data_IF_243159839978
#
_entry.id   IF_243159839978
#
_cell.length_a   1.000
_cell.length_b   1.000
_cell.length_c   1.000
_cell.angle_alpha   90.00
_cell.angle_beta   90.00
_cell.angle_gamma   90.00
#
_symmetry.space_group_name_H-M   'P 1'
#
loop_
_entity.id
_entity.type
_entity.pdbx_description
1 polymer ?
#
# COMPACT_ATOMS: atom_id res chain seq x y z
N UNK A 1 -30.35 35.77 -2.76
CA UNK A 1 -28.28 36.59 -2.83
C UNK A 1 -27.80 36.11 -2.03
N UNK A 2 -27.55 34.74 -2.16
CA UNK A 2 -26.48 33.68 -2.48
C UNK A 2 -26.66 33.07 -1.16
N UNK A 3 -26.65 31.90 -0.91
CA UNK A 3 -27.06 30.91 0.43
C UNK A 3 -26.28 30.01 -0.16
N UNK A 4 -24.64 30.12 0.08
CA UNK A 4 -23.87 29.07 0.63
C UNK A 4 -24.08 28.01 0.12
N UNK A 5 -23.91 27.43 -1.38
CA UNK A 5 -23.53 26.04 -1.79
C UNK A 5 -21.80 26.07 -0.88
N UNK A 6 -22.02 25.28 0.18
CA UNK A 6 -20.37 25.08 0.46
C UNK A 6 -20.23 23.75 0.04
N UNK A 7 -19.33 23.88 -1.41
CA UNK A 7 -19.11 22.81 -1.65
C UNK A 7 -18.12 22.19 -0.73
N UNK A 8 -17.77 21.53 -0.05
CA UNK A 8 -17.14 20.26 0.19
C UNK A 8 -17.37 19.35 -0.63
N UNK A 9 -16.20 20.13 -1.59
CA UNK A 9 -15.29 19.07 -2.55
C UNK A 9 -14.58 18.14 -1.29
N UNK A 10 -14.99 16.86 -0.61
CA UNK A 10 -13.57 15.72 -0.26
C UNK A 10 -13.09 16.13 -1.28
N UNK A 11 -11.78 16.18 -1.12
CA UNK A 11 -10.78 15.64 -1.99
C UNK A 11 -11.09 14.51 -2.00
N UNK A 12 -11.19 13.79 -2.74
CA UNK A 12 -11.34 12.19 -3.35
C UNK A 12 -10.30 11.98 -3.83
N UNK A 13 -9.09 11.49 -3.72
CA UNK A 13 -8.50 10.70 -4.31
C UNK A 13 -8.51 9.63 -5.10
N UNK A 14 -8.22 10.08 -6.62
CA UNK A 14 -9.03 9.08 -7.19
C UNK A 14 -10.49 9.04 -7.81
N UNK A 15 -11.02 9.93 -7.76
CA UNK A 15 -12.33 10.19 -7.79
C UNK A 15 -13.09 9.00 -9.17
N UNK A 16 -12.56 8.77 -10.46
CA UNK A 16 -13.00 8.20 -11.27
C UNK A 16 -12.18 6.60 -11.67
N UNK A 17 -12.36 6.16 -12.08
CA UNK A 17 -12.12 4.50 -12.93
C UNK A 17 -10.64 5.14 -13.74
N UNK A 18 -10.77 5.62 -14.52
CA UNK A 18 -9.57 6.12 -15.41
C UNK A 18 -8.49 7.14 -13.79
N UNK A 19 -8.45 7.54 -13.05
CA UNK A 19 -7.65 7.85 -12.25
C UNK A 19 -7.36 6.43 -11.54
N UNK A 20 -8.06 5.76 -10.81
CA UNK A 20 -7.59 4.34 -10.07
C UNK A 20 -6.84 3.79 -11.35
N UNK A 21 -6.97 3.80 -12.22
CA UNK A 21 -6.05 3.21 -13.49
C UNK A 21 -4.44 3.69 -13.26
N UNK A 22 -4.88 4.89 -13.44
CA UNK A 22 -3.50 5.71 -13.22
C UNK A 22 -3.02 5.50 -12.14
N UNK A 23 -3.72 5.14 -11.01
CA UNK A 23 -2.90 5.02 -9.67
C UNK A 23 -2.41 3.21 -9.41
N UNK A 24 -3.40 2.68 -10.15
CA UNK A 24 -2.60 1.10 -10.20
C UNK A 24 -1.40 1.47 -11.15
N UNK A 25 -1.04 2.00 -11.85
CA UNK A 25 -0.18 2.22 -13.20
C UNK A 25 1.37 2.91 -12.49
N UNK A 26 1.03 3.67 -11.49
CA UNK A 26 1.97 4.16 -10.40
C UNK A 26 2.38 3.44 -9.41
N UNK A 27 1.72 2.52 -8.84
CA UNK A 27 2.29 1.56 -7.70
C UNK A 27 2.88 0.33 -8.03
N UNK A 28 2.62 0.17 -9.96
CA UNK A 28 3.24 -1.01 -10.61
C UNK A 28 4.53 -0.90 -10.68
N UNK A 29 4.31 0.93 -11.24
CA UNK A 29 5.96 1.41 -11.28
C UNK A 29 6.74 1.24 -10.15
N UNK A 30 6.53 1.59 -9.15
CA UNK A 30 6.74 1.92 -8.17
C UNK A 30 7.42 0.72 -7.51
N UNK A 31 6.55 -0.67 -7.97
CA UNK A 31 6.93 -2.07 -7.18
C UNK A 31 8.05 -2.26 -8.13
N UNK A 32 7.75 -2.23 -9.52
CA UNK A 32 9.04 -2.18 -10.22
C UNK A 32 10.47 -1.68 -10.07
N UNK A 33 10.67 -0.25 -9.70
CA UNK A 33 11.81 0.54 -8.77
C UNK A 33 12.30 -0.27 -8.22
N UNK A 34 11.34 -0.69 -6.97
CA UNK A 34 11.85 -1.01 -5.88
C UNK A 34 12.55 -3.08 -6.41
N UNK A 35 11.95 -3.88 -7.23
CA UNK A 35 12.20 -5.17 -7.45
C UNK A 35 14.04 -4.65 -8.53
N UNK A 36 14.17 -3.26 -9.10
CA UNK A 36 15.28 -2.99 -9.81
C UNK A 36 16.57 -2.61 -8.76
N UNK A 37 15.75 -1.96 -7.62
CA UNK A 37 16.98 -1.31 -6.47
C UNK A 37 17.43 -2.53 -5.87
N UNK A 38 16.24 -3.45 -5.95
CA UNK A 38 17.10 -5.19 -4.71
C UNK A 38 18.27 -5.97 -5.98
N UNK A 39 17.69 -6.28 -7.40
CA UNK A 39 18.68 -6.31 -8.04
C UNK A 39 20.11 -5.97 -8.85
N UNK A 40 19.79 -4.58 -8.38
CA UNK A 40 21.32 -3.60 -8.24
C UNK A 40 21.88 -3.90 -6.77
N UNK A 41 21.09 -3.99 -5.46
CA UNK A 41 22.03 -4.18 -4.21
C UNK A 41 22.71 -5.94 -4.20
N UNK A 42 21.63 -6.63 -4.96
CA UNK A 42 22.42 -8.13 -4.74
C UNK A 42 23.23 -8.29 -5.85
N UNK A 43 23.35 -7.67 -6.69
CA UNK A 43 24.84 -7.67 -7.78
C UNK A 43 25.77 -6.87 -7.17
N UNK A 44 25.72 -5.83 -6.25
CA UNK A 44 26.64 -5.02 -5.79
C UNK A 44 27.61 -6.11 -4.85
N UNK A 45 26.73 -6.47 -4.03
CA UNK A 45 27.09 -7.42 -3.05
C UNK A 45 27.66 -8.70 -3.44
N UNK A 46 27.15 -8.99 -4.25
CA UNK A 46 27.96 -10.38 -5.03
C UNK A 46 29.59 -9.61 -5.68
N UNK A 47 30.00 -8.67 -6.16
CA UNK A 47 30.77 -8.15 -6.69
C UNK A 47 31.86 -7.79 -5.15
N UNK A 48 31.19 -7.08 -4.58
CA UNK A 48 32.13 -7.05 -3.17
C UNK A 48 32.32 -8.63 -2.54
N UNK A 49 31.41 -9.16 -2.29
CA UNK A 49 32.21 -10.65 -1.57
C UNK A 49 32.95 -11.90 -2.40
N UNK A 50 33.05 -10.99 -3.88
CA UNK A 50 34.16 -11.79 -4.69
C UNK A 50 35.16 -11.06 -4.50
N UNK A 51 35.36 -9.37 -4.22
CA UNK A 51 36.64 -8.56 -4.73
C UNK A 51 37.32 -9.10 -2.93
N UNK A 52 36.54 -9.11 -1.81
CA UNK A 52 36.62 -9.40 -0.40
C UNK A 52 37.04 -10.97 -0.63
N UNK A 53 36.45 -11.87 -1.48
CA UNK A 53 37.08 -13.30 -1.35
C UNK A 53 38.54 -13.67 -1.77
N UNK A 54 38.88 -12.27 -2.67
CA UNK A 54 40.14 -12.15 -3.65
C UNK A 54 40.98 -11.55 -2.39
N UNK A 55 40.92 -10.18 -1.86
CA UNK A 55 41.45 -10.01 -1.06
C UNK A 55 42.26 -11.14 0.27
N UNK A 56 41.03 -11.48 0.73
CA UNK A 56 41.37 -12.75 1.81
C UNK A 56 42.77 -13.96 1.35
N UNK A 57 42.33 -14.13 0.14
CA UNK A 57 42.96 -15.31 -0.68
C UNK A 57 44.20 -14.61 -0.45
N UNK A 58 44.73 -13.67 -0.89
CA UNK A 58 46.11 -12.88 -0.88
C UNK A 58 46.86 -12.62 0.42
N UNK A 59 45.71 -12.02 1.24
CA UNK A 59 46.10 -12.16 2.22
C UNK A 59 46.07 -13.01 3.73
N UNK A 60 45.72 -14.30 3.27
CA UNK A 60 45.39 -15.81 4.47
C UNK A 60 46.29 -15.93 5.22
N UNK A 61 47.25 -15.39 4.79
CA UNK A 61 48.53 -16.64 5.74
C UNK A 61 49.49 -15.15 7.03
N UNK A 62 48.45 -14.00 6.71
CA UNK A 62 48.84 -12.95 7.71
C UNK A 62 47.82 -12.54 8.09
N UNK A 63 46.80 -13.01 7.97
CA UNK A 63 45.64 -12.79 9.53
C UNK A 63 45.50 -13.93 10.32
N UNK A 64 45.21 -13.01 11.76
CA UNK A 64 44.93 -13.46 12.68
C UNK A 64 43.44 -14.21 13.46
N UNK A 65 43.49 -15.06 14.42
CA UNK A 65 42.07 -16.06 14.47
C UNK A 65 40.82 -15.09 14.39
N UNK A 66 41.59 -13.37 15.05
CA UNK A 66 40.08 -12.56 15.23
C UNK A 66 39.79 -12.11 13.94
N UNK A 67 40.61 -11.66 13.10
CA UNK A 67 40.18 -11.54 11.89
C UNK A 67 39.74 -12.39 10.49
N UNK A 68 39.76 -13.69 11.31
CA UNK A 68 39.53 -14.70 10.06
C UNK A 68 38.20 -14.88 10.94
N UNK A 69 38.13 -14.82 12.14
CA UNK A 69 36.47 -14.69 12.53
C UNK A 69 35.63 -13.94 12.34
N UNK A 70 36.12 -12.48 12.28
CA UNK A 70 35.03 -11.58 11.72
C UNK A 70 34.59 -11.59 10.16
N UNK A 71 36.15 -12.21 9.63
CA UNK A 71 35.83 -12.71 8.15
C UNK A 71 34.66 -13.92 8.01
N UNK A 72 34.61 -14.41 8.45
CA UNK A 72 33.48 -15.30 8.42
C UNK A 72 32.01 -15.07 8.99
N UNK A 73 31.96 -14.14 9.76
CA UNK A 73 30.66 -13.63 10.34
C UNK A 73 30.37 -12.59 9.44
N UNK A 74 30.69 -11.92 8.49
CA UNK A 74 30.97 -10.75 7.58
C UNK A 74 30.18 -11.41 6.38
N UNK A 75 30.92 -12.59 5.87
CA UNK A 75 30.74 -13.80 5.21
C UNK A 75 29.10 -13.80 5.25
N UNK A 76 28.90 -14.45 6.21
CA UNK A 76 27.54 -15.28 6.84
C UNK A 76 26.53 -14.12 6.80
N UNK A 77 26.47 -12.90 7.28
CA UNK A 77 25.76 -11.73 7.38
C UNK A 77 25.20 -11.25 5.83
N UNK A 78 26.18 -11.07 4.75
CA UNK A 78 26.44 -10.94 3.45
C UNK A 78 25.10 -11.48 3.07
N UNK A 79 25.67 -13.31 2.99
CA UNK A 79 24.56 -13.99 2.58
C UNK A 79 23.44 -14.08 3.33
N UNK A 80 22.72 -14.07 4.73
CA UNK A 80 21.71 -13.58 5.01
C UNK A 80 21.15 -12.57 4.45
N UNK A 81 21.66 -11.99 4.52
CA UNK A 81 21.25 -9.94 3.99
C UNK A 81 20.52 -10.55 1.97
N UNK A 82 21.69 -10.95 1.64
CA UNK A 82 21.09 -11.26 0.22
C UNK A 82 19.80 -12.16 0.02
N UNK A 83 19.61 -13.20 0.58
CA UNK A 83 18.35 -13.91 1.56
C UNK A 83 17.57 -13.34 1.51
N UNK A 84 17.11 -12.59 2.06
CA UNK A 84 15.90 -11.69 2.66
C UNK A 84 15.92 -10.58 1.37
N UNK A 85 16.83 -10.21 0.35
CA UNK A 85 16.40 -9.37 -0.41
C UNK A 85 15.68 -10.00 -1.81
N UNK A 86 16.23 -11.49 -1.95
CA UNK A 86 15.60 -12.60 -2.64
C UNK A 86 14.00 -12.67 -2.59
N UNK A 87 14.08 -12.67 -1.15
CA UNK A 87 12.89 -13.58 -0.66
C UNK A 87 11.43 -12.32 -0.76
N UNK A 88 12.19 -10.85 -0.29
CA UNK A 88 11.71 -9.48 -0.57
C UNK A 88 11.05 -9.37 -2.31
N UNK A 89 12.51 -9.82 -3.19
CA UNK A 89 11.76 -9.47 -4.48
C UNK A 89 10.73 -10.38 -4.82
N UNK A 90 10.78 -11.49 -4.53
CA UNK A 90 9.65 -12.87 -4.56
C UNK A 90 8.20 -12.16 -4.30
N UNK A 91 8.44 -11.79 -2.59
CA UNK A 91 6.92 -10.99 -2.20
C UNK A 91 6.45 -9.45 -3.18
N UNK A 92 7.41 -9.05 -3.58
CA UNK A 92 6.71 -7.61 -4.57
C UNK A 92 6.53 -8.64 -5.86
N UNK A 93 7.75 -9.64 -6.60
CA UNK A 93 6.51 -9.65 -7.70
C UNK A 93 5.57 -10.21 -7.40
N UNK A 94 5.03 -11.45 -6.72
CA UNK A 94 3.58 -11.93 -6.66
C UNK A 94 2.91 -10.65 -6.20
N UNK A 95 2.86 -9.51 -5.50
CA UNK A 95 2.63 -8.25 -5.09
C UNK A 95 1.67 -7.80 -6.67
N UNK A 96 2.95 -7.66 -7.15
CA UNK A 96 2.25 -7.31 -8.89
C UNK A 96 1.30 -7.43 -9.22
N UNK A 97 1.48 -9.12 -9.21
CA UNK A 97 -0.06 -9.45 -9.90
C UNK A 97 -1.66 -9.51 -9.46
N UNK A 98 -1.45 -8.76 -8.49
CA UNK A 98 -2.89 -8.55 -7.46
C UNK A 98 -2.00 -7.44 -5.92
N UNK A 99 -1.86 -5.93 -6.41
CA UNK A 99 -1.72 -5.35 -5.21
C UNK A 99 -1.96 -4.92 -4.27
N UNK A 100 -3.60 -4.46 -4.88
CA UNK A 100 -5.01 -4.33 -3.16
C UNK A 100 -5.97 -4.72 -4.25
N UNK A 101 -7.30 -5.08 -3.42
CA UNK A 101 -8.19 -5.45 -3.67
C UNK A 101 -9.60 -4.45 -3.30
N UNK A 102 -8.88 -3.49 -2.39
CA UNK A 102 -10.00 -2.74 -2.11
C UNK A 102 -9.69 -1.56 -1.44
N UNK A 103 -10.71 -0.32 -1.33
CA UNK A 103 -10.49 0.72 -0.83
C UNK A 103 -11.04 0.88 -0.07
N UNK A 104 -11.08 2.29 0.90
CA UNK A 104 -11.98 3.04 1.38
C UNK A 104 -11.53 4.57 1.83
N UNK A 105 -12.19 5.27 2.32
CA UNK A 105 -11.92 6.82 2.35
C UNK A 105 -12.21 6.80 3.50
N UNK A 106 -11.41 7.04 4.58
CA UNK A 106 -12.14 7.18 5.92
C UNK A 106 -11.74 8.40 6.74
N UNK A 107 -12.48 9.44 7.48
CA UNK A 107 -12.55 10.41 8.35
C UNK A 107 -12.75 10.53 9.43
N UNK A 108 -11.58 10.07 10.53
CA UNK A 108 -11.17 10.24 11.64
C UNK A 108 -12.11 11.44 12.03
N UNK A 109 -12.77 11.25 13.99
CA UNK A 109 -13.55 12.52 14.08
C UNK A 109 -12.30 13.42 14.16
N UNK A 110 -12.48 14.56 14.31
CA UNK A 110 -11.65 15.44 14.43
C UNK A 110 -10.65 16.08 13.28
N UNK A 111 -10.99 15.55 12.32
CA UNK A 111 -9.91 15.18 10.95
C UNK A 111 -10.91 16.07 9.96
N UNK A 112 -10.60 16.93 8.84
CA UNK A 112 -11.10 17.58 8.39
C UNK A 112 -11.44 17.05 6.71
N UNK A 113 -10.26 16.30 6.45
CA UNK A 113 -10.22 15.61 5.59
C UNK A 113 -10.34 14.18 5.78
N UNK A 114 -11.00 13.05 4.92
CA UNK A 114 -10.48 11.61 4.74
C UNK A 114 -9.32 11.41 4.30
N UNK A 115 -8.83 10.43 4.61
CA UNK A 115 -7.80 9.34 4.57
C UNK A 115 -8.18 8.64 3.22
N UNK A 116 -7.20 7.92 2.40
CA UNK A 116 -7.33 6.90 1.36
C UNK A 116 -6.59 5.57 2.04
N UNK A 117 -7.33 4.58 2.14
CA UNK A 117 -6.87 3.38 2.27
C UNK A 117 -7.03 2.24 1.46
N UNK A 118 -5.64 1.97 0.74
CA UNK A 118 -5.74 0.89 -0.17
C UNK A 118 -5.93 -0.35 0.72
N UNK A 119 -6.34 -1.63 0.58
CA UNK A 119 -6.02 -2.96 1.17
C UNK A 119 -5.40 -4.10 0.22
N UNK A 120 -4.67 -4.83 0.65
CA UNK A 120 -4.10 -5.39 0.30
C UNK A 120 -3.75 -6.55 1.10
N UNK A 121 -2.88 -8.07 -0.12
CA UNK A 121 -2.33 -8.84 1.11
C UNK A 121 -1.35 -8.65 1.93
N UNK A 122 -0.30 -7.89 1.59
CA UNK A 122 0.83 -7.11 2.19
C UNK A 122 0.68 -5.66 1.86
N UNK A 123 1.53 -4.94 3.39
CA UNK A 123 1.92 -3.47 2.66
C UNK A 123 3.25 -3.16 1.94
N UNK A 124 2.30 -2.11 1.15
CA UNK A 124 3.40 -1.18 0.36
C UNK A 124 3.84 0.14 1.12
N UNK A 125 4.99 0.31 1.66
CA UNK A 125 5.43 1.42 1.97
C UNK A 125 6.48 1.91 1.20
N UNK A 126 6.02 3.05 0.90
CA UNK A 126 7.16 4.44 0.37
C UNK A 126 7.59 4.95 1.46
N UNK A 127 9.19 4.36 1.64
CA UNK A 127 10.05 5.24 2.62
C UNK A 127 10.46 6.88 2.28
N UNK A 128 10.30 7.50 0.90
CA UNK A 128 10.11 8.67 0.61
C UNK A 128 8.75 9.38 0.93
N UNK A 129 8.00 9.54 0.60
CA UNK A 129 6.99 9.94 1.57
C UNK A 129 6.58 9.37 2.74
N UNK A 130 7.19 8.60 3.42
CA UNK A 130 7.19 8.34 4.69
C UNK A 130 5.59 7.86 4.95
N UNK A 131 5.23 7.15 3.61
CA UNK A 131 3.18 6.74 3.87
C UNK A 131 3.02 5.41 3.00
N UNK A 132 2.17 4.11 3.77
CA UNK A 132 1.77 3.16 3.04
C UNK A 132 1.00 3.59 1.87
N UNK A 133 1.41 2.74 0.86
CA UNK A 133 0.63 2.79 -0.80
C UNK A 133 -0.85 1.82 -0.46
N UNK A 134 0.10 0.80 0.02
CA UNK A 134 -0.89 -0.53 0.54
C UNK A 134 -0.84 -0.76 1.81
N UNK A 135 -1.80 -0.82 2.61
CA UNK A 135 -2.17 -1.39 3.76
C UNK A 135 -2.26 -3.02 4.17
N UNK A 136 -1.64 -3.79 4.50
CA UNK A 136 -1.64 -5.40 4.75
C UNK A 136 -3.20 -5.53 5.73
N UNK A 137 -3.99 -6.04 4.83
CA UNK A 137 -5.42 -6.71 5.19
C UNK A 137 -5.79 -7.12 6.81
N UNK A 138 -4.36 -7.62 6.98
CA UNK A 138 -4.60 -7.90 9.00
C UNK A 138 -4.21 -6.98 9.51
N UNK A 139 -3.88 -5.89 9.14
CA UNK A 139 -3.96 -4.46 10.20
C UNK A 139 -5.17 -3.71 10.78
N UNK A 140 -4.53 -3.38 11.95
CA UNK A 140 -6.14 -3.02 12.44
C UNK A 140 -7.08 -2.15 11.97
N UNK A 141 -6.50 -0.85 10.68
CA UNK A 141 -7.04 0.00 10.09
C UNK A 141 -7.70 -0.69 9.03
N UNK A 142 -7.22 -1.71 8.99
CA UNK A 142 -7.92 -2.35 7.44
C UNK A 142 -9.16 -3.76 7.91
N UNK A 143 -9.43 -3.78 8.94
CA UNK A 143 -10.48 -4.06 9.21
C UNK A 143 -12.06 -3.54 9.03
N UNK A 144 -11.73 -2.37 8.89
CA UNK A 144 -12.62 -1.24 8.61
C UNK A 144 -13.45 -1.84 7.25
N UNK A 145 -12.64 -2.22 6.33
CA UNK A 145 -12.93 -2.31 4.89
C UNK A 145 -13.89 -3.61 5.05
N UNK A 146 -14.17 -4.70 6.37
CA UNK A 146 -14.85 -5.92 6.39
C UNK A 146 -15.98 -5.84 7.27
N UNK A 147 -15.42 -5.26 8.37
CA UNK A 147 -16.17 -4.69 9.25
C UNK A 147 -17.41 -3.24 8.80
N UNK A 148 -17.20 -2.77 8.54
CA UNK A 148 -18.25 -1.86 8.26
C UNK A 148 -18.36 -1.62 6.62
N UNK A 149 -19.57 -1.22 6.40
CA UNK A 149 -19.60 -0.52 5.33
C UNK A 149 -19.86 1.23 5.17
N UNK A 150 -20.43 2.20 5.02
CA UNK A 150 -20.83 3.08 4.60
C UNK A 150 -21.07 3.98 6.11
N UNK A 151 -20.51 5.16 6.07
CA UNK A 151 -21.13 5.91 7.60
C UNK A 151 -20.19 5.67 8.97
N UNK A 152 -20.84 5.54 9.94
CA UNK A 152 -19.43 4.90 11.18
C UNK A 152 -19.13 3.67 11.24
N UNK A 153 -17.73 4.17 11.53
CA UNK A 153 -17.14 2.99 11.21
C UNK A 153 -15.91 3.35 12.65
N UNK A 154 -14.82 2.76 12.86
CA UNK A 154 -13.84 2.53 13.93
C UNK A 154 -12.92 1.80 13.53
N UNK A 155 -11.50 1.73 14.15
CA UNK A 155 -10.46 0.86 14.57
C UNK A 155 -9.78 0.74 15.66
N UNK A 156 -9.45 0.03 15.97
CA UNK A 156 -8.73 -0.85 17.15
C UNK A 156 -7.01 -0.06 17.25
N UNK A 157 -6.51 0.80 17.69
CA UNK A 157 -4.58 1.23 17.47
C UNK A 157 -4.59 0.78 19.00
N UNK A 158 -2.88 0.78 19.06
CA UNK A 158 -2.26 0.95 20.12
C UNK A 158 -2.49 1.86 21.44
N UNK A 159 -3.14 2.93 20.98
CA UNK A 159 -3.08 4.36 21.42
C UNK A 159 -5.19 4.27 21.70
N UNK A 160 -5.67 3.29 21.51
CA UNK A 160 -6.91 3.21 21.79
C UNK A 160 -7.58 3.07 20.16
N UNK A 161 -9.24 3.29 20.68
CA UNK A 161 -10.22 2.99 19.50
C UNK A 161 -10.28 4.74 18.94
N UNK A 162 -10.06 4.54 17.45
CA UNK A 162 -9.92 5.68 16.71
C UNK A 162 -11.07 5.68 15.87
N UNK A 163 -12.50 6.25 16.40
CA UNK A 163 -13.84 6.85 15.58
C UNK A 163 -13.96 7.48 13.95
N UNK A 164 -14.65 7.48 13.27
CA UNK A 164 -14.73 8.07 12.22
C UNK A 164 -15.92 7.84 11.05
N UNK A 165 -15.70 8.20 9.94
CA UNK A 165 -16.73 8.25 8.92
C UNK A 165 -16.01 7.50 8.17
N UNK A 166 -16.71 6.19 7.16
CA UNK A 166 -16.43 5.76 5.84
C UNK A 166 -16.97 6.83 4.78
N UNK A 167 -16.24 7.58 4.22
CA UNK A 167 -17.59 8.39 3.11
C UNK A 167 -17.52 7.95 1.81
N UNK A 168 -16.58 6.86 1.27
CA UNK A 168 -16.27 6.23 0.40
C UNK A 168 -15.49 4.82 0.34
N UNK A 169 -16.21 3.64 -0.48
CA UNK A 169 -15.43 2.21 -0.23
C UNK A 169 -15.71 1.62 -1.99
N UNK A 170 -14.59 1.29 -1.85
CA UNK A 170 -14.29 0.45 -3.41
C UNK A 170 -13.89 -0.90 -3.65
N UNK A 171 -14.09 -1.91 -4.67
CA UNK A 171 -13.51 -3.50 -4.39
C UNK A 171 -13.15 -2.93 -6.04
N UNK A 172 -12.11 -4.08 -6.17
CA UNK A 172 -11.38 -4.04 -7.48
C UNK A 172 -11.55 -5.52 -7.55
N UNK A 173 -11.34 -6.13 -8.69
CA UNK A 173 -10.42 -7.43 -9.32
C UNK A 173 -9.49 -7.05 -10.11
N UNK A 174 -8.16 -7.06 -9.74
CA UNK A 174 -7.07 -7.19 -10.40
C UNK A 174 -6.56 -8.00 -10.62
N UNK A 175 -5.99 -8.97 -11.81
CA UNK A 175 -5.45 -10.07 -12.17
C UNK A 175 -4.60 -10.01 -12.98
N UNK A 176 -2.99 -10.21 -12.90
CA UNK A 176 -1.94 -10.01 -13.79
C UNK A 176 -1.28 -8.59 -14.28
N UNK A 177 -1.72 -7.81 -12.96
CA UNK A 177 -1.28 -6.37 -12.89
C UNK A 177 -2.49 -5.38 -14.06
N UNK A 178 -3.81 -5.93 -14.08
CA UNK A 178 -4.95 -5.70 -14.60
C UNK A 178 -5.65 -5.50 -14.10
N UNK A 179 -6.55 -4.30 -13.90
CA UNK A 179 -8.03 -4.26 -13.26
C UNK A 179 -8.98 -4.57 -14.09
N UNK A 180 -9.40 -5.47 -13.77
CA UNK A 180 -10.55 -6.06 -14.63
C UNK A 180 -12.23 -5.44 -14.53
N UNK A 181 -11.90 -5.23 -13.60
CA UNK A 181 -13.65 -4.32 -12.89
C UNK A 181 -13.28 -3.40 -11.62
N UNK A 182 -13.94 -2.38 -11.36
CA UNK A 182 -14.29 -1.59 -10.37
C UNK A 182 -15.12 -1.80 -10.01
N UNK A 183 -15.95 -1.81 -8.73
CA UNK A 183 -17.21 -1.49 -8.21
C UNK A 183 -17.08 -0.71 -6.81
N UNK A 184 -18.29 0.36 -7.06
CA UNK A 184 -17.95 1.62 -6.21
C UNK A 184 -19.10 1.44 -5.47
N UNK A 185 -19.14 0.96 -3.97
CA UNK A 185 -20.35 1.84 -3.48
C UNK A 185 -20.33 3.54 -2.74
N UNK A 186 -20.92 4.28 -2.69
CA UNK A 186 -20.86 5.75 -2.60
C UNK A 186 -22.27 5.81 -1.82
N UNK A 187 -22.76 6.85 -1.11
CA UNK A 187 -23.50 7.41 -0.41
C UNK A 187 -24.35 8.39 -0.65
N UNK A 188 -24.03 9.60 -1.92
CA UNK A 188 -24.33 10.13 -2.33
C UNK A 188 -24.52 9.80 -3.77
N UNK A 189 -25.90 10.04 -4.56
CA UNK A 189 -26.95 10.62 -5.46
C UNK A 189 -28.59 9.52 -5.83
N UNK A 190 -28.51 8.45 -5.57
CA UNK A 190 -29.64 7.27 -5.70
C UNK A 190 -30.61 7.21 -4.63
N UNK A 191 -30.49 8.10 -3.37
CA UNK A 191 -31.76 8.08 -2.59
C UNK A 191 -32.38 9.67 -2.75
N UNK A 192 -31.28 10.32 -2.86
CA UNK A 192 -32.29 11.51 -3.09
C UNK A 192 -32.96 11.77 -4.84
N UNK A 193 -32.15 11.19 -5.64
CA UNK A 193 -33.28 10.57 -6.89
C UNK A 193 -34.69 9.83 -6.76
N UNK A 194 -34.44 8.68 -5.93
CA UNK A 194 -35.76 8.02 -5.36
C UNK A 194 -36.65 8.98 -4.49
N UNK A 195 -36.11 9.88 -3.62
CA UNK A 195 -36.80 10.71 -2.90
C UNK A 195 -37.45 11.88 -4.26
N UNK A 196 -36.85 11.71 -4.74
CA UNK A 196 -37.64 12.76 -5.90
C UNK A 196 -38.78 12.24 -6.78
N UNK A 197 -39.29 11.06 -7.07
CA UNK A 197 -39.58 9.74 -8.42
C UNK A 197 -40.62 9.61 -7.02
N UNK A 198 -40.37 9.37 -5.47
CA UNK A 198 -41.57 9.39 -4.48
C UNK A 198 -42.58 10.34 -4.48
N UNK A 199 -41.65 11.66 -4.17
CA UNK A 199 -42.77 12.90 -3.96
C UNK A 199 -43.10 13.60 -5.42
N UNK A 200 -42.73 13.47 -6.27
CA UNK A 200 -43.51 13.44 -7.94
C UNK A 200 -44.44 12.55 -8.08
N UNK A 201 -44.87 11.52 -7.30
CA UNK A 201 -45.90 10.65 -7.65
C UNK A 201 -46.96 10.42 -6.50
N UNK A 202 -46.85 11.14 -5.68
CA UNK A 202 -47.42 11.57 -4.27
C UNK A 202 -48.63 12.47 -4.86
N UNK A 203 -48.33 13.63 -5.72
CA UNK A 203 -49.33 14.58 -5.85
C UNK A 203 -49.94 14.28 -6.92
N UNK A 204 -50.41 13.10 -7.64
CA UNK A 204 -51.80 13.09 -8.50
C UNK A 204 -52.73 12.29 -7.83
#
# INVERSE_FOLDING_TARGET
MDDIIFTIVTTMLNPTEADERRYLKSVLEFIDDMILGIDAFIHQQVKDMKAFKEYLWENLSELDRAEKSATRNYVTQAAMSAEEMENTKRRLKRMKLVPYFGRIDFRADGEDEASSLYVGIHSLYDSKSKRNLIYDWRAPISTMFYDFDFGKAYYESPVGRINGVIEFKRQFRIRNSIMEFMIQNSINIDDELKQKELSTTSDE
#
